data_IF_888236898610
#
_entry.id   IF_888236898610
#
_cell.length_a   1.000
_cell.length_b   1.000
_cell.length_c   1.000
_cell.angle_alpha   90.00
_cell.angle_beta   90.00
_cell.angle_gamma   90.00
#
_symmetry.space_group_name_H-M   'P 1'
#
loop_
_entity.id
_entity.type
_entity.pdbx_description
1 polymer ?
#
# COMPACT_ATOMS: atom_id res chain seq x y z
N UNK A 1 11.25 -31.13 -1.02
CA UNK A 1 11.58 -29.74 -1.65
C UNK A 1 11.07 -30.05 -2.31
N UNK A 2 9.94 -29.21 -2.83
CA UNK A 2 9.08 -28.70 -4.41
C UNK A 2 10.03 -27.34 -4.42
N UNK A 3 9.71 -27.77 -6.04
CA UNK A 3 10.13 -26.62 -7.00
C UNK A 3 8.84 -25.47 -7.12
N UNK A 4 8.54 -24.00 -6.66
CA UNK A 4 7.72 -23.57 -7.00
C UNK A 4 7.98 -22.08 -7.33
N UNK A 5 6.91 -22.15 -8.25
CA UNK A 5 7.34 -20.56 -9.23
C UNK A 5 6.34 -19.97 -8.72
N UNK A 6 6.68 -18.11 -8.63
CA UNK A 6 6.23 -17.48 -8.34
C UNK A 6 5.66 -16.40 -9.30
N UNK A 7 4.68 -16.07 -9.71
CA UNK A 7 4.41 -15.58 -10.95
C UNK A 7 4.18 -14.03 -10.60
N UNK A 8 5.09 -12.91 -10.80
CA UNK A 8 4.63 -11.54 -10.43
C UNK A 8 5.91 -11.15 -9.20
N UNK A 9 6.51 -10.23 -9.17
CA UNK A 9 7.89 -9.47 -8.47
C UNK A 9 7.04 -8.21 -7.48
N UNK A 10 5.30 -8.39 -7.52
CA UNK A 10 4.76 -7.08 -6.37
C UNK A 10 4.89 -7.59 -5.18
N UNK A 11 4.72 -7.01 -4.06
CA UNK A 11 4.67 -7.45 -2.94
C UNK A 11 4.07 -8.43 -2.11
N UNK A 12 3.09 -8.82 -3.28
CA UNK A 12 2.41 -10.01 -2.88
C UNK A 12 3.26 -11.31 -3.36
N UNK A 13 3.70 -11.31 -4.83
CA UNK A 13 4.45 -12.36 -4.96
C UNK A 13 5.88 -12.43 -4.09
N UNK A 14 6.25 -11.72 -3.66
CA UNK A 14 7.85 -11.64 -2.67
C UNK A 14 7.13 -11.92 -1.58
N UNK A 15 6.11 -11.85 -0.98
CA UNK A 15 5.74 -12.50 0.25
C UNK A 15 5.37 -13.93 0.11
N UNK A 16 4.88 -14.06 -0.86
CA UNK A 16 4.78 -15.67 -1.22
C UNK A 16 5.76 -16.12 -1.18
N UNK A 17 6.85 -16.03 -2.46
CA UNK A 17 8.31 -16.56 -2.07
C UNK A 17 9.23 -16.33 -1.00
N UNK A 18 8.74 -15.18 -0.04
CA UNK A 18 9.21 -15.64 1.39
C UNK A 18 8.43 -17.12 1.93
N UNK A 19 7.05 -16.85 1.97
CA UNK A 19 6.67 -17.35 2.77
C UNK A 19 7.51 -19.39 2.16
N UNK A 20 7.39 -19.59 1.13
CA UNK A 20 7.38 -21.50 0.30
C UNK A 20 8.94 -20.89 0.65
N UNK A 21 9.29 -20.19 0.65
CA UNK A 21 11.13 -20.40 0.79
C UNK A 21 11.61 -20.62 2.29
N UNK A 22 10.57 -20.06 3.43
CA UNK A 22 10.67 -20.71 4.79
C UNK A 22 10.04 -21.73 5.04
N UNK A 23 9.22 -22.41 4.22
CA UNK A 23 8.87 -23.63 3.88
C UNK A 23 9.70 -24.72 3.63
N UNK A 24 10.87 -24.00 3.21
CA UNK A 24 12.09 -25.29 2.32
C UNK A 24 11.55 -25.86 1.32
N UNK A 25 10.88 -24.99 0.59
CA UNK A 25 11.11 -25.06 -1.16
C UNK A 25 11.61 -24.50 -1.78
N UNK A 26 12.34 -24.86 -2.90
CA UNK A 26 13.32 -24.06 -3.93
C UNK A 26 12.03 -23.29 -4.77
N UNK A 27 12.12 -22.05 -4.72
CA UNK A 27 11.54 -21.02 -4.85
C UNK A 27 11.95 -20.31 -5.91
N UNK A 28 11.69 -19.50 -7.19
CA UNK A 28 12.18 -18.56 -8.49
C UNK A 28 10.86 -17.76 -8.48
N UNK A 29 11.20 -16.37 -8.74
CA UNK A 29 10.27 -15.64 -9.51
C UNK A 29 10.70 -14.95 -11.06
N UNK A 30 8.99 -14.80 -11.39
CA UNK A 30 8.86 -14.27 -12.99
C UNK A 30 8.36 -13.03 -12.58
N UNK A 31 8.96 -11.55 -13.23
CA UNK A 31 7.83 -10.66 -13.65
C UNK A 31 8.25 -10.05 -15.06
N UNK A 32 6.87 -9.74 -15.39
CA UNK A 32 6.51 -9.23 -16.70
C UNK A 32 6.95 -7.88 -17.09
N UNK A 33 7.45 -7.16 -15.98
CA UNK A 33 8.37 -5.65 -16.54
C UNK A 33 9.50 -6.00 -15.88
N UNK A 34 10.66 -4.88 -16.60
CA UNK A 34 11.94 -5.04 -16.45
C UNK A 34 12.76 -4.76 -15.37
N UNK A 35 11.42 -4.05 -14.04
CA UNK A 35 11.47 -3.76 -13.19
C UNK A 35 10.48 -4.20 -11.71
N UNK A 36 11.22 -4.74 -10.65
CA UNK A 36 10.03 -5.37 -9.97
C UNK A 36 9.51 -4.04 -8.79
N UNK A 37 8.23 -5.06 -8.36
CA UNK A 37 7.31 -4.28 -7.48
C UNK A 37 6.20 -3.72 -7.57
N UNK A 38 5.73 -3.87 -8.31
CA UNK A 38 4.06 -3.96 -9.40
C UNK A 38 3.61 -2.48 -8.85
N UNK A 39 2.61 -2.06 -7.94
CA UNK A 39 2.03 -1.14 -8.09
C UNK A 39 3.37 -0.13 -6.31
N UNK A 40 4.12 -1.04 -5.79
CA UNK A 40 4.55 -0.82 -4.61
C UNK A 40 6.18 0.00 -5.47
N UNK A 41 6.19 0.32 -6.40
CA UNK A 41 6.97 1.23 -6.99
C UNK A 41 6.91 2.89 -6.53
N UNK A 42 7.83 3.17 -6.73
CA UNK A 42 8.17 5.11 -6.85
C UNK A 42 8.73 5.86 -7.95
N UNK A 43 8.30 6.36 -8.72
CA UNK A 43 9.10 7.54 -9.35
C UNK A 43 9.69 8.33 -8.49
N UNK A 44 11.29 8.43 -9.10
CA UNK A 44 12.33 9.25 -8.64
C UNK A 44 11.69 10.98 -9.51
N UNK A 45 11.41 12.00 -8.94
CA UNK A 45 10.94 13.48 -9.37
C UNK A 45 11.81 14.45 -8.65
N UNK A 46 13.18 14.86 -9.06
CA UNK A 46 13.51 16.29 -8.03
C UNK A 46 14.36 15.55 -7.29
N UNK A 47 14.87 14.53 -6.85
CA UNK A 47 15.54 13.73 -5.90
C UNK A 47 14.11 13.16 -5.01
N UNK A 48 13.00 13.65 -5.43
CA UNK A 48 11.58 13.19 -4.28
C UNK A 48 11.23 12.46 -5.22
N UNK A 49 10.56 10.78 -4.02
CA UNK A 49 10.17 9.58 -4.20
C UNK A 49 8.73 10.22 -4.21
N UNK A 50 7.67 10.03 -5.04
CA UNK A 50 6.48 9.92 -5.42
C UNK A 50 5.79 8.45 -6.15
N UNK A 51 4.87 8.22 -5.06
CA UNK A 51 4.25 6.75 -5.12
C UNK A 51 2.81 6.90 -5.48
N UNK A 52 2.68 5.60 -6.46
CA UNK A 52 1.16 5.20 -6.48
C UNK A 52 0.00 5.66 -6.04
N UNK A 53 -0.02 6.77 -4.80
CA UNK A 53 -1.16 6.81 -3.58
C UNK A 53 -0.35 6.23 -2.33
N UNK A 54 -0.95 6.32 -1.46
CA UNK A 54 -1.23 6.01 0.08
C UNK A 54 -1.21 4.40 -0.01
N UNK A 55 0.23 3.61 0.64
CA UNK A 55 0.15 2.60 1.41
C UNK A 55 0.54 2.18 2.92
N UNK A 56 -0.12 1.44 2.94
CA UNK A 56 -0.15 1.74 4.83
C UNK A 56 0.37 -0.06 4.95
N UNK A 57 0.76 -0.26 5.91
CA UNK A 57 1.41 -1.30 6.28
C UNK A 57 0.67 -1.82 7.54
N UNK A 58 -0.01 -2.69 8.05
CA UNK A 58 -0.49 -3.73 9.22
C UNK A 58 0.80 -4.20 10.35
N UNK A 59 0.93 -3.26 11.08
CA UNK A 59 2.07 -3.72 12.51
C UNK A 59 1.83 -5.36 13.26
N UNK A 60 2.58 -6.04 12.26
CA UNK A 60 2.25 -7.66 13.16
C UNK A 60 1.07 -7.98 12.16
N UNK A 61 0.87 -7.72 10.42
CA UNK A 61 0.24 -8.72 9.92
C UNK A 61 1.51 -9.26 9.28
N UNK A 62 1.00 -10.09 8.03
CA UNK A 62 1.25 -11.41 7.48
C UNK A 62 3.05 -10.63 6.91
N UNK A 63 2.42 -9.64 5.76
CA UNK A 63 3.78 -8.44 4.73
C UNK A 63 4.95 -8.78 6.14
N UNK A 64 4.01 -7.66 7.23
CA UNK A 64 5.37 -7.17 8.53
C UNK A 64 6.09 -8.45 8.77
N UNK A 65 5.18 -9.78 9.19
CA UNK A 65 6.21 -10.57 9.80
C UNK A 65 7.17 -11.54 8.87
N UNK A 66 6.84 -11.65 7.20
CA UNK A 66 7.47 -12.13 6.19
C UNK A 66 8.51 -11.58 6.36
N UNK A 67 8.84 -9.86 6.33
CA UNK A 67 10.11 -9.26 6.21
C UNK A 67 11.05 -9.39 7.45
N UNK A 68 10.43 -9.56 8.55
CA UNK A 68 10.86 -9.50 10.10
C UNK A 68 11.79 -10.71 9.64
N UNK A 69 11.45 -11.95 9.48
CA UNK A 69 11.77 -13.33 9.27
C UNK A 69 12.83 -13.35 8.30
N UNK A 70 12.83 -12.67 6.90
CA UNK A 70 13.61 -12.99 6.06
C UNK A 70 14.88 -11.68 5.60
N UNK A 71 14.44 -10.77 6.28
CA UNK A 71 15.15 -9.70 6.61
C UNK A 71 15.38 -9.26 7.77
N UNK A 72 16.97 -9.09 7.99
CA UNK A 72 17.51 -8.97 9.36
C UNK A 72 17.72 -7.59 9.86
N UNK A 73 17.01 -6.14 8.81
CA UNK A 73 16.79 -5.00 9.19
C UNK A 73 14.88 -5.01 9.15
N UNK A 74 14.91 -4.16 10.28
CA UNK A 74 13.35 -4.02 10.54
C UNK A 74 12.96 -2.84 9.77
N UNK A 75 12.05 -3.09 9.09
CA UNK A 75 11.42 -1.67 8.81
C UNK A 75 11.25 -0.60 9.25
N UNK A 76 11.27 0.66 9.18
CA UNK A 76 10.53 2.26 9.87
C UNK A 76 9.07 2.25 9.72
N UNK A 77 8.56 2.36 11.02
CA UNK A 77 7.38 1.80 10.98
C UNK A 77 7.05 3.37 12.04
N UNK A 78 6.01 3.59 11.47
CA UNK A 78 4.98 5.30 12.09
C UNK A 78 3.57 4.98 11.94
N UNK A 79 3.11 4.62 13.14
CA UNK A 79 1.86 4.67 12.90
C UNK A 79 0.97 5.60 12.76
N UNK A 80 -0.33 5.57 12.09
CA UNK A 80 -1.34 6.97 12.06
C UNK A 80 -1.98 6.47 13.13
N UNK A 81 -2.27 8.24 13.80
CA UNK A 81 -2.58 8.37 15.17
C UNK A 81 -4.36 9.15 14.59
N UNK A 82 -5.16 8.14 14.97
CA UNK A 82 -6.52 8.31 14.47
C UNK A 82 -7.21 9.81 15.26
N UNK A 83 -6.65 9.75 16.51
CA UNK A 83 -6.87 11.43 17.09
C UNK A 83 -5.76 12.76 16.35
N UNK A 84 -5.07 12.20 15.13
CA UNK A 84 -4.30 13.20 14.11
C UNK A 84 -5.38 13.11 13.15
N UNK A 85 -5.96 12.62 12.54
CA UNK A 85 -6.91 12.37 11.34
C UNK A 85 -8.21 13.51 11.28
N UNK A 86 -8.57 14.16 10.54
CA UNK A 86 -9.50 15.06 10.93
C UNK A 86 -11.17 14.63 9.75
N UNK A 87 -11.77 14.27 10.02
CA UNK A 87 -13.14 14.15 9.22
C UNK A 87 -13.76 15.56 9.35
N UNK A 88 -13.85 15.99 8.02
CA UNK A 88 -14.26 17.50 7.76
C UNK A 88 -16.04 17.38 8.39
N UNK A 89 -16.49 18.66 8.52
CA UNK A 89 -17.83 18.37 9.32
C UNK A 89 -17.90 17.84 11.04
N UNK A 90 -16.64 16.74 10.65
CA UNK A 90 -16.74 15.56 12.20
C UNK A 90 -15.92 15.28 13.57
N UNK A 91 -15.01 16.31 12.94
CA UNK A 91 -13.79 16.61 13.85
C UNK A 91 -13.09 15.59 13.77
N UNK A 92 -12.41 15.30 14.78
CA UNK A 92 -11.22 14.73 15.24
C UNK A 92 -11.57 13.01 14.99
N UNK A 93 -11.00 12.14 14.13
CA UNK A 93 -11.36 10.17 14.53
C UNK A 93 -11.04 9.98 15.67
N UNK A 94 -11.44 9.44 16.40
CA UNK A 94 -11.82 8.75 17.75
C UNK A 94 -11.04 7.51 17.71
N UNK A 95 -9.95 6.88 18.40
CA UNK A 95 -9.49 6.04 19.01
C UNK A 95 -10.08 4.93 19.56
N UNK A 96 -10.77 3.51 19.60
CA UNK A 96 -10.88 2.90 20.33
C UNK A 96 -10.59 2.35 21.19
N UNK A 97 -10.68 3.68 22.29
CA UNK A 97 -10.31 3.75 23.87
C UNK A 97 -11.74 3.84 24.56
N UNK A 98 -12.31 4.13 24.12
CA UNK A 98 -13.62 3.99 25.21
C UNK A 98 -14.61 2.97 24.79
N UNK A 99 -15.20 2.44 25.94
CA UNK A 99 -16.11 1.15 25.23
C UNK A 99 -17.27 1.67 24.97
N UNK A 100 -17.94 3.07 24.84
CA UNK A 100 -19.49 3.35 24.28
C UNK A 100 -19.04 3.65 23.23
N UNK A 101 -18.54 4.25 22.56
CA UNK A 101 -18.14 4.34 21.32
C UNK A 101 -17.89 3.13 20.88
N UNK A 102 -16.97 2.45 21.15
CA UNK A 102 -16.41 1.07 20.43
C UNK A 102 -17.70 0.62 20.14
N UNK A 103 -18.58 0.00 21.32
CA UNK A 103 -20.42 0.06 20.76
C UNK A 103 -21.02 0.58 19.92
N UNK A 104 -21.14 2.08 20.09
CA UNK A 104 -21.78 2.46 18.59
C UNK A 104 -21.07 2.33 17.21
N UNK A 105 -19.93 2.14 17.17
CA UNK A 105 -19.20 2.00 15.69
C UNK A 105 -19.24 0.33 15.35
N UNK A 106 -19.51 -0.41 16.60
CA UNK A 106 -19.82 -1.84 16.14
C UNK A 106 -21.24 -1.71 15.83
N UNK A 107 -22.25 -1.54 16.30
CA UNK A 107 -23.89 -1.14 16.13
C UNK A 107 -24.05 -0.61 14.55
N UNK A 108 -22.71 -0.12 13.77
CA UNK A 108 -23.41 1.21 12.27
C UNK A 108 -24.07 1.91 12.85
N UNK A 109 -23.84 2.71 14.16
CA UNK A 109 -24.50 3.77 14.82
C UNK A 109 -23.77 5.24 14.54
N UNK A 110 -23.13 4.94 13.65
CA UNK A 110 -21.27 6.22 12.90
C UNK A 110 -21.16 6.32 11.61
N UNK A 111 -21.75 6.02 10.60
CA UNK A 111 -21.98 6.02 9.59
C UNK A 111 -20.24 6.92 8.47
N UNK A 112 -20.44 8.03 9.26
CA UNK A 112 -19.40 8.64 8.80
C UNK A 112 -18.08 8.37 9.20
N UNK A 113 -18.17 8.04 10.40
CA UNK A 113 -16.67 7.26 11.15
C UNK A 113 -16.64 5.84 10.29
N UNK A 114 -17.39 5.48 10.11
CA UNK A 114 -17.47 4.21 9.35
C UNK A 114 -16.86 4.36 8.08
N UNK A 115 -17.10 4.89 7.23
CA UNK A 115 -16.69 5.29 5.84
C UNK A 115 -15.36 5.71 6.01
N UNK A 116 -15.25 6.94 6.94
CA UNK A 116 -13.64 7.23 6.99
C UNK A 116 -12.72 6.29 7.90
N UNK A 117 -13.15 5.36 8.48
CA UNK A 117 -12.20 3.88 8.58
C UNK A 117 -12.07 3.00 7.37
N UNK A 118 -13.01 2.47 6.73
CA UNK A 118 -13.13 1.93 5.65
C UNK A 118 -12.03 2.30 4.66
N UNK A 119 -12.18 4.01 4.42
CA UNK A 119 -11.75 4.56 3.23
C UNK A 119 -9.91 4.77 3.71
N UNK A 120 -9.53 4.91 4.79
CA UNK A 120 -7.97 4.63 5.39
C UNK A 120 -8.08 3.32 5.57
N UNK A 121 -7.89 2.64 6.14
CA UNK A 121 -7.83 0.72 6.29
C UNK A 121 -7.65 0.22 5.06
N UNK A 122 -8.77 0.21 3.90
CA UNK A 122 -8.87 -0.49 2.61
C UNK A 122 -9.37 0.20 1.71
N UNK A 123 -9.21 1.22 1.16
CA UNK A 123 -9.96 1.97 0.43
C UNK A 123 -10.90 1.92 -0.30
N UNK A 124 -11.84 2.01 0.68
CA UNK A 124 -12.89 1.78 0.42
C UNK A 124 -13.65 0.46 0.89
N UNK A 125 -12.71 -1.01 0.69
CA UNK A 125 -12.89 -2.14 0.64
C UNK A 125 -12.84 -2.40 2.39
N UNK A 126 -14.01 -3.48 2.85
CA UNK A 126 -14.36 -3.66 4.17
C UNK A 126 -13.34 -4.99 4.79
N UNK A 127 -12.34 -4.57 5.42
CA UNK A 127 -11.29 -5.23 5.82
C UNK A 127 -11.18 -5.39 7.42
N UNK A 128 -11.84 -6.04 8.02
CA UNK A 128 -12.65 -5.75 9.39
C UNK A 128 -10.45 -5.59 10.36
N UNK A 129 -9.85 -6.63 9.68
CA UNK A 129 -8.41 -6.45 10.87
C UNK A 129 -8.00 -5.40 10.45
N UNK A 130 -7.94 -4.00 9.12
CA UNK A 130 -7.02 -2.88 9.37
C UNK A 130 -8.07 -2.47 10.17
N UNK A 131 -9.24 -2.49 9.79
CA UNK A 131 -10.33 -1.15 10.14
C UNK A 131 -9.74 -1.22 11.79
N UNK A 132 -9.45 -1.81 12.57
CA UNK A 132 -9.06 -2.83 13.41
C UNK A 132 -7.89 -2.77 14.54
N UNK A 133 -7.34 -2.37 13.34
CA UNK A 133 -5.63 -2.35 13.63
C UNK A 133 -5.46 -0.59 13.10
N UNK A 134 -5.93 -0.13 12.25
CA UNK A 134 -6.31 1.61 12.23
C UNK A 134 -6.61 2.37 13.46
N UNK A 135 -7.55 1.76 14.25
CA UNK A 135 -8.47 2.31 15.35
C UNK A 135 -7.46 2.49 16.68
N UNK A 136 -6.50 1.34 16.37
CA UNK A 136 -5.37 1.07 17.51
C UNK A 136 -4.05 1.33 17.41
N UNK A 137 -3.84 2.14 15.94
CA UNK A 137 -2.86 2.81 16.00
C UNK A 137 -1.76 2.23 15.60
N UNK A 138 -1.86 0.90 15.18
CA UNK A 138 -1.33 -0.07 14.22
C UNK A 138 -0.96 -0.22 12.69
N UNK A 139 -1.93 0.48 12.22
CA UNK A 139 -1.93 0.68 10.33
C UNK A 139 -0.30 1.97 9.99
N UNK A 140 0.38 1.56 9.57
CA UNK A 140 1.76 2.31 10.01
C UNK A 140 2.18 3.52 8.04
N UNK A 141 2.92 3.99 8.18
CA UNK A 141 3.34 4.57 7.26
C UNK A 141 4.93 4.08 7.20
N UNK A 142 5.48 3.27 6.03
CA UNK A 142 6.94 2.65 5.90
C UNK A 142 8.20 4.15 5.96
N UNK A 143 8.93 4.22 6.75
CA UNK A 143 9.66 5.23 6.73
C UNK A 143 10.87 5.40 5.59
N UNK A 144 11.04 4.56 4.84
CA UNK A 144 11.80 4.43 3.68
C UNK A 144 11.04 4.12 2.43
N UNK A 145 9.26 4.64 2.50
CA UNK A 145 8.66 4.14 1.35
C UNK A 145 8.09 2.95 1.21
N UNK A 146 7.35 2.64 -0.01
CA UNK A 146 6.78 1.05 -0.38
C UNK A 146 7.94 0.86 -1.07
N UNK A 147 8.27 1.50 -2.10
CA UNK A 147 9.22 0.87 -3.18
C UNK A 147 10.64 0.80 -2.30
N UNK A 148 11.10 1.14 -1.48
CA UNK A 148 11.98 0.90 -0.42
C UNK A 148 11.80 -0.62 0.24
N UNK A 149 10.98 -0.88 0.70
CA UNK A 149 10.36 -1.53 1.58
C UNK A 149 10.77 -2.81 0.56
N UNK A 150 9.60 -2.98 -0.70
CA UNK A 150 9.77 -4.24 -1.81
C UNK A 150 11.35 -4.42 -2.15
N UNK A 151 11.96 -3.01 -2.54
CA UNK A 151 13.10 -3.36 -2.88
C UNK A 151 14.10 -4.08 -1.65
N UNK A 152 14.02 -3.55 -0.61
CA UNK A 152 14.52 -4.22 0.27
C UNK A 152 14.20 -5.82 0.40
N UNK A 153 13.09 -6.38 0.48
CA UNK A 153 12.75 -7.81 0.08
C UNK A 153 13.03 -8.72 -0.71
N UNK A 154 13.23 -7.97 -1.71
CA UNK A 154 13.60 -8.50 -2.92
C UNK A 154 15.14 -8.59 -3.03
N UNK A 155 15.77 -8.03 -2.34
CA UNK A 155 17.34 -7.91 -2.19
C UNK A 155 17.43 -9.36 -1.50
N UNK A 156 17.40 -9.32 -0.14
CA UNK A 156 16.81 -10.24 0.94
C UNK A 156 16.91 -11.83 0.36
N UNK A 157 15.50 -11.72 -0.73
CA UNK A 157 15.48 -13.00 -1.41
C UNK A 157 15.96 -13.09 -1.85
N UNK A 158 16.87 -12.37 -2.66
CA UNK A 158 18.10 -12.86 -3.88
C UNK A 158 19.19 -13.35 -2.83
N UNK A 159 19.28 -13.07 -1.83
CA UNK A 159 20.63 -13.37 -0.48
C UNK A 159 20.15 -14.44 -0.28
N UNK A 160 18.96 -15.30 -0.06
CA UNK A 160 19.12 -16.36 0.41
C UNK A 160 18.71 -17.20 -0.59
N UNK A 161 18.99 -17.28 -1.84
CA UNK A 161 18.99 -17.97 -3.16
C UNK A 161 17.31 -18.34 -3.63
N UNK A 162 16.93 -17.12 -3.42
CA UNK A 162 15.34 -17.55 -4.18
C UNK A 162 15.44 -15.71 -5.47
N UNK A 163 16.05 -16.44 -6.84
CA UNK A 163 16.13 -15.37 -8.27
C UNK A 163 15.07 -14.92 -8.38
N UNK A 164 15.34 -13.45 -8.93
CA UNK A 164 14.32 -13.01 -9.63
C UNK A 164 14.29 -12.86 -11.00
N UNK A 165 13.62 -13.41 -12.05
CA UNK A 165 13.88 -12.70 -13.00
C UNK A 165 12.85 -11.89 -13.66
N UNK A 166 13.04 -10.80 -14.55
CA UNK A 166 11.98 -9.87 -14.85
C UNK A 166 12.66 -10.07 -16.59
N UNK A 167 11.55 -8.76 -17.10
CA UNK A 167 11.13 -9.48 -18.62
C UNK A 167 10.61 -10.54 -18.53
N UNK A 168 9.88 -11.20 -17.94
CA UNK A 168 9.46 -12.85 -18.22
C UNK A 168 7.59 -12.69 -18.33
N UNK A 169 6.95 -12.55 -19.63
CA UNK A 169 5.62 -12.57 -20.05
C UNK A 169 5.58 -13.92 -19.62
N UNK A 170 4.46 -14.33 -18.60
CA UNK A 170 3.63 -15.46 -18.64
C UNK A 170 2.44 -15.40 -19.28
N UNK A 171 2.39 -15.91 -20.59
CA UNK A 171 1.19 -16.29 -21.18
C UNK A 171 -0.29 -17.62 -21.03
N UNK A 172 0.96 -18.43 -20.59
CA UNK A 172 0.38 -19.66 -20.37
C UNK A 172 0.48 -20.50 -19.04
N UNK A 173 -0.43 -21.17 -18.03
CA UNK A 173 -0.39 -21.75 -16.94
C UNK A 173 -1.27 -23.13 -17.79
N UNK A 174 0.17 -24.63 -17.25
CA UNK A 174 -0.31 -25.77 -17.68
C UNK A 174 0.11 -26.92 -16.24
N UNK A 175 -0.43 -27.72 -16.18
CA UNK A 175 -0.36 -28.88 -15.31
C UNK A 175 1.37 -29.03 -14.94
N UNK A 176 1.94 -28.92 -14.20
CA UNK A 176 3.64 -28.57 -14.27
C UNK A 176 4.23 -27.39 -14.29
N UNK A 177 3.54 -26.59 -14.72
CA UNK A 177 4.15 -25.22 -14.94
C UNK A 177 3.77 -23.88 -15.96
N UNK A 178 4.66 -23.25 -16.15
CA UNK A 178 4.20 -22.03 -17.09
C UNK A 178 4.91 -21.88 -18.47
N UNK A 179 4.21 -21.27 -19.83
CA UNK A 179 4.87 -21.12 -20.57
C UNK A 179 5.06 -19.40 -21.42
N UNK A 180 5.95 -19.21 -21.22
CA UNK A 180 6.60 -17.63 -21.29
C UNK A 180 6.04 -17.13 -23.41
N UNK A 181 5.62 -15.80 -22.87
CA UNK A 181 5.61 -14.84 -24.55
C UNK A 181 6.47 -15.09 -25.57
N UNK A 182 8.01 -16.10 -24.83
CA UNK A 182 8.46 -16.51 -26.02
C UNK A 182 8.81 -18.10 -26.03
N UNK A 183 7.53 -18.81 -25.50
CA UNK A 183 7.20 -20.00 -26.01
C UNK A 183 8.37 -20.92 -25.26
N UNK A 184 9.16 -19.99 -24.23
CA UNK A 184 10.02 -20.55 -22.86
C UNK A 184 9.09 -21.93 -22.04
N UNK A 185 8.90 -23.33 -22.04
CA UNK A 185 8.64 -23.81 -20.98
C UNK A 185 9.36 -24.08 -19.67
N UNK A 186 8.57 -23.78 -18.34
CA UNK A 186 9.19 -23.66 -17.30
C UNK A 186 8.14 -24.25 -16.59
N UNK A 187 9.12 -25.36 -16.31
CA UNK A 187 8.36 -26.53 -14.68
C UNK A 187 8.58 -25.93 -13.34
N UNK A 188 7.91 -26.24 -12.84
CA UNK A 188 7.89 -25.96 -11.41
C UNK A 188 6.63 -27.11 -11.00
N UNK A 189 6.74 -27.73 -9.67
CA UNK A 189 5.83 -28.57 -9.11
C UNK A 189 4.60 -27.93 -8.59
N UNK A 190 4.79 -26.30 -8.52
CA UNK A 190 3.96 -25.36 -7.45
C UNK A 190 3.96 -24.43 -8.18
N UNK A 191 2.54 -23.62 -8.72
CA UNK A 191 2.80 -22.38 -9.75
C UNK A 191 1.97 -21.22 -8.91
N UNK A 192 2.61 -20.01 -8.04
CA UNK A 192 1.67 -19.26 -7.38
C UNK A 192 1.41 -17.74 -8.33
N UNK A 193 0.18 -17.76 -8.76
CA UNK A 193 -0.27 -16.68 -9.38
C UNK A 193 -0.16 -15.05 -8.89
N UNK A 194 0.59 -14.26 -8.67
CA UNK A 194 0.52 -13.04 -8.07
C UNK A 194 0.90 -11.44 -9.40
N UNK A 195 0.07 -11.84 -10.21
CA UNK A 195 -0.16 -11.07 -11.58
C UNK A 195 -0.63 -9.90 -11.28
N UNK A 196 -1.16 -9.88 -10.06
CA UNK A 196 -1.89 -8.11 -9.53
C UNK A 196 -3.83 -8.57 -10.57
N UNK A 197 -3.92 -8.97 -11.09
CA UNK A 197 -5.00 -9.70 -11.33
C UNK A 197 -5.87 -9.43 -10.32
N UNK A 198 -7.12 -8.59 -10.60
CA UNK A 198 -8.30 -8.31 -9.56
C UNK A 198 -8.75 -9.80 -9.30
N UNK A 199 -9.49 -10.26 -7.71
CA UNK A 199 -10.16 -11.17 -7.56
C UNK A 199 -11.98 -10.61 -7.54
N UNK A 200 -12.75 -10.50 -7.86
CA UNK A 200 -13.87 -9.78 -8.03
C UNK A 200 -14.00 -8.37 -8.55
N UNK A 201 -15.18 -7.53 -8.64
CA UNK A 201 -15.54 -6.37 -9.35
C UNK A 201 -13.81 -5.58 -8.91
N UNK A 202 -13.44 -5.02 -9.79
CA UNK A 202 -12.54 -4.34 -9.41
C UNK A 202 -12.47 -2.73 -9.40
N UNK A 203 -12.35 -2.19 -7.55
CA UNK A 203 -12.02 -0.90 -7.43
C UNK A 203 -11.17 -0.35 -8.61
N UNK A 204 -11.64 1.20 -9.03
CA UNK A 204 -10.44 2.33 -9.57
C UNK A 204 -10.98 3.02 -8.76
N UNK A 205 -9.82 3.67 -8.28
CA UNK A 205 -9.01 5.05 -7.63
C UNK A 205 -8.67 5.36 -8.15
N UNK A 206 -8.87 6.93 -8.33
CA UNK A 206 -7.68 8.58 -8.49
C UNK A 206 -7.33 8.41 -7.55
N UNK A 207 -5.11 8.84 -7.43
CA UNK A 207 -4.36 9.25 -6.87
C UNK A 207 -3.86 10.41 -7.04
N UNK A 208 -3.14 11.54 -6.48
CA UNK A 208 -2.35 12.25 -5.95
C UNK A 208 -1.31 12.18 -4.95
N UNK A 209 -0.18 12.41 -5.48
CA UNK A 209 1.12 12.14 -4.81
C UNK A 209 1.58 13.40 -4.88
N UNK A 210 1.93 14.68 -4.18
CA UNK A 210 2.52 15.96 -4.17
C UNK A 210 3.20 16.41 -2.98
N UNK A 211 4.56 17.34 -2.91
CA UNK A 211 5.03 17.32 -2.43
C UNK A 211 5.78 18.96 -2.36
N UNK A 212 4.92 19.76 -1.36
CA UNK A 212 5.01 21.39 -1.25
C UNK A 212 6.47 21.68 -0.21
N UNK A 213 6.81 22.45 -0.63
CA UNK A 213 7.98 23.45 0.08
C UNK A 213 7.56 24.06 1.40
N UNK A 214 6.20 23.69 1.85
CA UNK A 214 5.38 24.59 3.16
C UNK A 214 4.89 23.30 3.88
N UNK A 215 4.57 23.97 4.98
CA UNK A 215 4.06 22.87 5.84
C UNK A 215 2.39 23.45 6.70
N UNK A 216 1.67 23.49 5.65
CA UNK A 216 0.11 23.88 6.00
C UNK A 216 -0.84 23.12 6.99
N UNK A 217 -0.36 21.82 6.91
CA UNK A 217 -1.43 20.79 7.88
C UNK A 217 -0.43 20.46 9.47
N UNK A 218 0.78 21.29 9.77
CA UNK A 218 1.51 20.87 10.65
C UNK A 218 1.39 19.58 10.78
N UNK A 219 0.44 19.13 11.85
CA UNK A 219 0.57 17.90 13.15
C UNK A 219 -0.58 16.67 12.62
N UNK A 220 -1.30 17.45 11.84
CA UNK A 220 -2.36 16.56 10.97
C UNK A 220 -1.64 15.14 10.42
N UNK A 221 -2.29 13.72 10.47
CA UNK A 221 -1.60 12.75 9.77
C UNK A 221 -2.34 12.40 8.88
N UNK A 222 -3.95 13.07 8.21
CA UNK A 222 -4.65 13.23 7.29
C UNK A 222 -5.92 13.90 7.50
N UNK A 223 -6.90 14.15 6.25
CA UNK A 223 -7.89 14.75 6.02
C UNK A 223 -8.97 14.00 5.23
N UNK A 224 -10.38 13.83 5.73
CA UNK A 224 -11.22 13.00 5.23
C UNK A 224 -12.12 13.62 4.57
N UNK A 225 -12.86 14.12 3.70
CA UNK A 225 -14.12 14.14 2.91
C UNK A 225 -14.76 12.93 1.83
N UNK A 226 -15.51 12.36 2.57
CA UNK A 226 -16.97 11.88 1.83
C UNK A 226 -16.08 10.71 1.31
N UNK A 227 -15.85 10.35 0.14
CA UNK A 227 -14.40 9.31 -0.37
C UNK A 227 -13.42 9.79 -0.81
N UNK A 228 -12.78 10.58 -0.36
CA UNK A 228 -11.51 11.12 -0.73
C UNK A 228 -10.47 11.83 0.56
N UNK A 229 -9.62 10.92 0.48
CA UNK A 229 -8.48 11.17 1.44
C UNK A 229 -7.66 11.60 1.13
N UNK A 230 -6.83 12.37 2.14
CA UNK A 230 -5.36 12.92 2.22
C UNK A 230 -4.76 12.59 3.31
N UNK A 231 -3.54 11.96 3.11
CA UNK A 231 -2.27 11.51 4.14
C UNK A 231 -0.98 12.51 4.29
N UNK A 232 -0.68 13.25 5.22
CA UNK A 232 0.52 13.76 5.29
C UNK A 232 1.83 12.72 6.01
N UNK A 233 2.11 12.15 4.84
CA UNK A 233 3.19 11.26 5.02
C UNK A 233 4.56 11.86 5.69
N UNK A 234 4.62 13.55 5.81
CA UNK A 234 5.97 14.10 6.17
C UNK A 234 5.72 14.29 8.01
N UNK A 235 4.16 14.32 7.91
CA UNK A 235 3.69 14.60 9.22
C UNK A 235 4.05 13.18 9.91
N UNK A 236 3.37 11.76 9.21
CA UNK A 236 3.26 10.70 10.49
C UNK A 236 5.37 10.26 10.46
N UNK A 237 5.98 10.75 9.35
CA UNK A 237 6.93 10.05 9.10
C UNK A 237 8.24 10.77 8.89
N UNK A 238 8.38 12.24 8.43
CA UNK A 238 9.44 12.71 8.44
C UNK A 238 9.92 12.62 7.75
N UNK A 239 9.84 11.87 6.61
CA UNK A 239 10.71 11.80 5.45
C UNK A 239 11.18 13.08 4.18
N UNK A 240 11.00 13.88 4.75
CA UNK A 240 11.28 15.00 3.92
C UNK A 240 12.15 16.02 4.64
N UNK A 241 12.77 16.72 4.11
CA UNK A 241 13.22 17.82 5.00
C UNK A 241 12.69 18.70 5.73
N UNK A 242 12.98 19.52 6.77
CA UNK A 242 12.38 20.48 7.54
C UNK A 242 11.61 21.67 6.88
N UNK A 243 10.51 21.55 7.19
CA UNK A 243 9.65 23.01 6.06
C UNK A 243 8.71 22.61 4.67
N UNK A 244 9.02 20.84 4.71
CA UNK A 244 8.48 20.12 3.61
C UNK A 244 7.35 19.61 4.13
N UNK A 245 5.92 19.33 3.14
CA UNK A 245 4.78 18.20 3.15
C UNK A 245 5.11 17.52 2.04
N UNK A 246 4.34 15.68 2.45
CA UNK A 246 4.24 15.33 1.13
C UNK A 246 2.68 14.77 1.24
N UNK A 247 2.16 15.00 0.77
CA UNK A 247 0.37 14.61 0.89
C UNK A 247 0.31 13.41 -0.21
N UNK A 248 0.17 12.70 0.25
CA UNK A 248 -0.87 11.23 -0.81
C UNK A 248 -2.06 10.80 -0.38
N UNK A 249 -2.59 10.97 -1.29
CA UNK A 249 -4.65 11.16 -1.82
C UNK A 249 -4.55 10.01 -2.28
N UNK A 250 -6.03 9.78 -1.94
CA UNK A 250 -6.82 9.06 -3.22
C UNK A 250 -8.17 9.22 -2.81
N UNK A 251 -9.01 8.92 -3.78
CA UNK A 251 -10.57 8.76 -3.98
C UNK A 251 -10.76 8.13 -4.72
N UNK A 252 -12.11 7.58 -4.33
CA UNK A 252 -12.34 6.19 -4.98
C UNK A 252 -13.03 6.68 -5.85
N UNK A 253 -14.19 7.59 -6.08
CA UNK A 253 -15.04 7.66 -7.20
C UNK A 253 -15.47 8.70 -8.35
N UNK A 254 -14.55 9.69 -7.67
CA UNK A 254 -14.81 11.30 -8.16
C UNK A 254 -13.96 11.78 -9.29
N UNK A 255 -12.82 11.08 -9.38
CA UNK A 255 -11.59 11.68 -9.95
C UNK A 255 -10.30 12.19 -8.96
N UNK A 256 -9.10 13.00 -10.19
CA UNK A 256 -8.10 13.99 -9.28
C UNK A 256 -8.56 14.99 -9.11
N UNK A 257 -10.11 15.73 -9.35
CA UNK A 257 -10.56 17.02 -9.65
C UNK A 257 -10.80 16.38 -7.58
N UNK A 258 -11.25 15.64 -7.58
CA UNK A 258 -12.00 15.71 -5.99
C UNK A 258 -10.89 15.69 -4.93
N UNK A 259 -9.88 15.35 -5.35
CA UNK A 259 -8.49 15.37 -4.87
C UNK A 259 -8.28 16.61 -4.50
N UNK A 260 -8.12 17.36 -5.66
CA UNK A 260 -7.71 19.35 -5.77
C UNK A 260 -8.76 19.85 -5.19
N UNK A 261 -9.88 19.66 -5.49
CA UNK A 261 -11.43 20.67 -4.50
C UNK A 261 -10.86 20.20 -3.09
N UNK A 262 -10.67 19.12 -2.30
CA UNK A 262 -9.96 18.91 -0.90
C UNK A 262 -9.06 19.92 -0.73
N UNK A 263 -7.57 19.66 -1.44
CA UNK A 263 -6.65 20.67 -1.20
C UNK A 263 -7.20 22.21 -1.05
N UNK A 264 -8.02 22.35 -2.18
CA UNK A 264 -8.11 23.82 -2.27
C UNK A 264 -8.99 24.31 -1.04
N UNK A 265 -9.74 23.24 -0.68
CA UNK A 265 -10.78 23.73 0.71
C UNK A 265 -9.12 24.21 2.06
N UNK A 266 -8.63 22.99 1.97
CA UNK A 266 -8.13 22.76 3.05
C UNK A 266 -6.66 23.19 3.65
N UNK A 267 -5.67 23.23 2.08
CA UNK A 267 -4.40 24.13 1.89
C UNK A 267 -4.57 25.09 0.86
N UNK A 268 -4.73 26.14 1.42
CA UNK A 268 -4.91 27.42 0.68
C UNK A 268 -3.60 27.51 -0.04
N UNK A 269 -3.75 28.09 -1.13
CA UNK A 269 -2.47 28.27 -1.98
C UNK A 269 -1.18 27.16 -2.26
N UNK A 270 -1.54 25.94 -2.25
CA UNK A 270 -0.97 24.60 -2.27
C UNK A 270 -0.53 24.64 -3.26
N UNK A 271 -1.07 25.00 -4.69
CA UNK A 271 -0.57 24.85 -6.00
C UNK A 271 0.96 26.27 -6.53
N UNK A 272 1.09 26.98 -5.59
CA UNK A 272 2.03 28.38 -5.83
C UNK A 272 2.95 27.35 -4.59
N UNK A 273 2.78 26.39 -3.97
CA UNK A 273 4.03 25.49 -3.26
C UNK A 273 4.26 24.43 -4.08
N UNK A 274 4.04 23.65 -5.03
CA UNK A 274 4.37 22.15 -5.54
C UNK A 274 5.93 22.57 -5.90
N UNK A 275 6.76 21.49 -5.61
CA UNK A 275 7.93 21.01 -5.95
C UNK A 275 7.99 19.86 -7.28
N UNK A 276 7.13 19.17 -6.70
CA UNK A 276 6.96 17.96 -7.58
C UNK A 276 5.21 17.53 -7.45
N UNK A 277 4.83 17.12 -8.34
CA UNK A 277 3.44 16.28 -7.92
C UNK A 277 3.47 15.31 -9.23
N UNK A 278 2.88 14.05 -9.10
CA UNK A 278 2.15 12.77 -9.63
C UNK A 278 0.62 12.74 -9.20
N UNK A 279 -0.33 12.48 -10.69
CA UNK A 279 -1.30 11.99 -10.84
C UNK A 279 -1.38 10.31 -11.46
N UNK A 280 -2.92 10.11 -10.78
CA UNK A 280 -3.23 8.98 -11.84
C UNK A 280 -4.90 8.87 -11.84
N UNK A 281 -5.18 9.25 -12.86
CA UNK A 281 -7.12 9.08 -12.84
C UNK A 281 -7.53 7.71 -12.80
N UNK A 282 -7.31 6.81 -12.82
CA UNK A 282 -7.53 5.57 -12.51
C UNK A 282 -6.63 4.31 -12.09
N UNK A 283 -6.54 4.35 -11.11
CA UNK A 283 -6.09 2.77 -10.48
C UNK A 283 -6.62 1.49 -10.29
N UNK A 284 -6.56 0.46 -10.87
CA UNK A 284 -7.23 -0.71 -10.53
C UNK A 284 -6.35 -1.08 -8.86
N UNK A 285 -7.63 -1.22 -7.78
CA UNK A 285 -7.21 -1.61 -6.83
C UNK A 285 -7.10 -3.70 -7.03
N UNK A 286 -6.90 -4.30 -6.72
CA UNK A 286 -6.75 -6.05 -6.42
C UNK A 286 -7.18 -6.38 -5.22
N UNK A 287 -8.31 -7.26 -5.29
CA UNK A 287 -8.29 -7.84 -4.10
C UNK A 287 -7.50 -8.89 -3.67
N UNK A 288 -6.68 -8.52 -2.48
CA UNK A 288 -5.28 -9.42 -2.03
C UNK A 288 -6.04 -10.32 -1.40
N UNK A 289 -7.14 -10.68 -0.92
CA UNK A 289 -8.03 -11.94 -0.27
C UNK A 289 -7.25 -13.00 -0.72
N UNK A 290 -7.02 -13.79 0.07
CA UNK A 290 -6.93 -15.41 -0.33
C UNK A 290 -5.13 -14.79 -0.58
N UNK A 291 -3.83 -14.07 -0.65
CA UNK A 291 -3.02 -14.25 -1.02
C UNK A 291 -2.28 -13.71 0.31
N UNK A 292 -2.81 -12.27 1.43
CA UNK A 292 -2.00 -11.62 2.26
C UNK A 292 -3.95 -11.88 3.27
N UNK A 293 -3.13 -12.55 4.52
CA UNK A 293 -4.30 -12.13 5.61
C UNK A 293 -4.75 -11.46 6.06
N UNK A 294 -3.65 -9.93 5.92
CA UNK A 294 -4.21 -8.41 6.22
C UNK A 294 -4.23 -7.72 5.17
N UNK A 295 -5.01 -8.35 3.69
CA UNK A 295 -5.60 -7.65 2.94
C UNK A 295 -4.15 -6.14 2.62
N UNK A 296 -2.92 -6.74 1.79
CA UNK A 296 -2.22 -5.31 1.54
C UNK A 296 -2.57 -4.77 0.17
N UNK A 297 -2.80 -3.55 -0.09
CA UNK A 297 -3.31 -3.38 -1.23
C UNK A 297 -2.48 -2.16 -1.61
#
# INVERSE_FOLDING_TARGET
>A
MKRVLVVGAGIQGLVTAAREHLSNNQVFILEKRKRIGGRGTSEDSFGHQLEHGPHLLLKGGELHTMVKKVSKVKPSLRPIRPHKVHIVGHGMLQPLNNPKKMLAFKLGQDPVREQATRLLSGWGQDIPERRKALLKGRLCVVGEGWSGLVGRLASTLEEVGVPIQTGMKITEQYDGGVITSKGLKIEADIVRMCDGKPVGEPVKVSTLDVILDNKPLKDLHGIIKGDVAILNLAAIHSRKAPGMSHFSCIALSRGVEAIEELLDERVSGWRSHIITKRQNDSITLTDSRGHLSDGVI
#
